data_IF_610659027518
#
_entry.id   IF_610659027518
#
_cell.length_a   1.000
_cell.length_b   1.000
_cell.length_c   1.000
_cell.angle_alpha   90.00
_cell.angle_beta   90.00
_cell.angle_gamma   90.00
#
_symmetry.space_group_name_H-M   'P 1'
#
loop_
_entity.id
_entity.type
_entity.pdbx_description
1 polymer ?
#
# COMPACT_ATOMS: atom_id res chain seq x y z
N UNK A 1 -21.55 15.73 3.64
CA UNK A 1 -21.47 14.92 3.04
C UNK A 1 -20.09 13.90 2.04
N UNK A 2 -19.76 15.62 0.99
CA UNK A 2 -18.51 14.97 0.26
C UNK A 2 -17.22 14.42 1.30
N UNK A 3 -17.09 15.42 2.29
CA UNK A 3 -15.79 14.66 2.81
C UNK A 3 -15.67 13.50 3.93
N UNK A 4 -17.62 13.25 4.48
CA UNK A 4 -17.77 11.68 4.84
C UNK A 4 -17.87 10.77 3.70
N UNK A 5 -18.27 10.82 2.41
CA UNK A 5 -18.18 10.09 1.56
C UNK A 5 -16.50 9.89 1.11
N UNK A 6 -15.44 10.89 0.95
CA UNK A 6 -13.98 10.79 0.68
C UNK A 6 -13.19 9.56 2.04
N UNK A 7 -13.94 10.41 2.86
CA UNK A 7 -12.87 9.74 4.13
C UNK A 7 -13.19 8.41 4.76
N UNK A 8 -14.94 8.08 5.00
CA UNK A 8 -15.26 7.00 5.13
C UNK A 8 -16.42 6.04 4.44
N UNK A 9 -15.76 6.36 3.42
CA UNK A 9 -16.71 5.52 1.90
C UNK A 9 -18.16 5.25 2.53
N UNK A 10 -19.18 6.26 2.98
CA UNK A 10 -20.70 6.15 3.28
C UNK A 10 -21.04 6.52 2.15
N UNK A 11 -21.85 5.51 1.62
CA UNK A 11 -22.65 5.66 0.41
C UNK A 11 -24.21 6.56 0.77
N UNK A 12 -24.17 6.71 1.94
CA UNK A 12 -25.55 7.44 2.13
C UNK A 12 -25.16 8.87 2.21
N UNK A 13 -23.79 9.46 2.48
CA UNK A 13 -23.58 10.51 2.02
C UNK A 13 -23.56 10.87 0.72
N UNK A 14 -22.82 9.96 0.11
CA UNK A 14 -23.04 9.96 -1.38
C UNK A 14 -24.52 10.58 -1.99
N UNK A 15 -25.33 9.11 -1.75
CA UNK A 15 -26.28 9.81 -1.56
C UNK A 15 -27.04 11.16 -1.68
N UNK A 16 -27.18 11.17 -0.56
CA UNK A 16 -27.22 13.05 0.20
C UNK A 16 -26.66 13.93 -0.83
N UNK A 17 -25.49 13.58 -1.23
CA UNK A 17 -25.07 14.82 -1.61
C UNK A 17 -25.18 14.98 -3.26
N UNK A 18 -25.63 13.70 -3.76
CA UNK A 18 -26.38 13.89 -4.86
C UNK A 18 -27.77 14.09 -4.86
N UNK A 19 -28.82 14.16 -3.95
CA UNK A 19 -30.10 14.46 -4.16
C UNK A 19 -29.79 16.10 -3.81
N UNK A 20 -29.38 16.82 -3.48
CA UNK A 20 -28.93 18.03 -3.21
C UNK A 20 -28.32 18.75 -4.27
N UNK A 21 -27.57 18.26 -5.10
CA UNK A 21 -27.08 18.61 -6.01
C UNK A 21 -28.13 18.49 -7.30
N UNK A 22 -29.55 17.70 -7.57
CA UNK A 22 -29.89 17.29 -8.50
C UNK A 22 -31.80 17.75 -8.03
N UNK A 23 -31.95 17.96 -6.83
CA UNK A 23 -33.55 17.99 -6.31
C UNK A 23 -33.17 19.97 -5.78
N UNK A 24 -32.01 20.00 -5.21
CA UNK A 24 -32.13 21.97 -5.33
C UNK A 24 -31.57 23.04 -6.39
N UNK A 25 -31.97 22.33 -7.59
CA UNK A 25 -31.98 23.00 -8.63
C UNK A 25 -30.68 23.75 -8.96
N UNK A 26 -29.87 23.18 -8.14
CA UNK A 26 -27.91 24.12 -8.09
C UNK A 26 -27.56 24.84 -9.51
N UNK A 27 -28.20 24.05 -10.59
CA UNK A 27 -27.98 24.17 -11.96
C UNK A 27 -28.28 25.58 -12.59
N UNK A 28 -29.26 26.28 -11.52
CA UNK A 28 -30.01 27.59 -11.82
C UNK A 28 -28.99 28.90 -11.00
N UNK A 29 -28.19 28.30 -10.20
CA UNK A 29 -27.41 29.50 -9.39
C UNK A 29 -26.20 29.36 -9.92
N UNK A 30 -25.87 28.49 -11.05
CA UNK A 30 -24.76 28.83 -11.85
C UNK A 30 -24.30 29.91 -12.68
N UNK A 31 -25.16 31.07 -13.17
CA UNK A 31 -25.25 32.06 -13.20
C UNK A 31 -24.92 32.96 -12.42
N UNK A 32 -25.29 32.96 -10.98
CA UNK A 32 -24.94 34.25 -10.10
C UNK A 32 -23.79 33.67 -8.88
N UNK A 33 -23.25 32.64 -9.31
CA UNK A 33 -21.95 32.53 -8.23
C UNK A 33 -20.76 33.19 -8.91
N UNK A 34 -19.90 33.42 -8.05
CA UNK A 34 -18.98 34.19 -8.18
C UNK A 34 -18.04 32.77 -8.66
N UNK A 35 -16.37 33.04 -9.67
CA UNK A 35 -15.72 32.39 -9.60
C UNK A 35 -15.15 31.08 -8.60
N UNK A 36 -15.24 31.50 -7.58
CA UNK A 36 -14.45 30.71 -6.35
C UNK A 36 -15.75 29.73 -5.88
N UNK A 37 -17.11 30.58 -5.57
CA UNK A 37 -18.18 29.42 -5.47
C UNK A 37 -18.23 28.46 -6.31
N UNK A 38 -18.36 28.53 -7.78
CA UNK A 38 -18.38 27.69 -8.88
C UNK A 38 -17.25 26.95 -8.47
N UNK A 39 -15.95 27.14 -8.60
CA UNK A 39 -15.14 26.01 -8.25
C UNK A 39 -15.44 25.07 -6.92
N UNK A 40 -15.55 25.66 -5.79
CA UNK A 40 -16.24 24.86 -4.99
C UNK A 40 -17.84 23.95 -5.39
N UNK A 41 -18.60 24.16 -6.34
CA UNK A 41 -19.59 23.74 -6.70
C UNK A 41 -19.42 22.48 -7.79
N UNK A 42 -18.58 23.12 -8.52
CA UNK A 42 -17.62 21.78 -9.64
C UNK A 42 -16.75 21.13 -8.35
N UNK A 43 -16.17 21.06 -7.71
CA UNK A 43 -15.18 19.92 -7.13
C UNK A 43 -16.96 19.09 -6.37
N UNK A 44 -17.90 19.88 -5.67
CA UNK A 44 -19.14 18.79 -5.57
C UNK A 44 -19.58 18.46 -6.19
N UNK A 45 -19.63 18.52 -7.71
CA UNK A 45 -20.35 17.78 -8.74
C UNK A 45 -18.98 16.47 -8.90
N UNK A 46 -17.62 16.59 -8.85
CA UNK A 46 -17.18 16.14 -9.27
C UNK A 46 -16.69 14.97 -7.86
N UNK A 47 -16.89 14.93 -7.07
CA UNK A 47 -17.05 14.47 -5.86
C UNK A 47 -18.48 13.39 -5.99
N UNK A 48 -19.50 13.96 -6.65
CA UNK A 48 -20.72 12.82 -7.13
C UNK A 48 -20.41 11.81 -8.29
N UNK A 49 -19.81 12.47 -9.40
CA UNK A 49 -19.03 11.83 -10.05
C UNK A 49 -18.21 10.79 -9.63
N UNK A 50 -17.29 10.94 -9.07
CA UNK A 50 -16.73 10.08 -8.83
C UNK A 50 -17.12 8.84 -7.48
N UNK A 51 -18.15 9.50 -6.84
CA UNK A 51 -19.23 8.17 -6.01
C UNK A 51 -19.32 7.44 -7.27
N UNK A 52 -20.83 7.80 -7.96
CA UNK A 52 -21.21 7.35 -8.83
C UNK A 52 -20.17 6.33 -10.06
N UNK A 53 -19.07 6.60 -9.91
CA UNK A 53 -18.45 5.96 -10.71
C UNK A 53 -17.90 6.45 -12.19
N UNK A 54 -18.52 7.21 -12.25
CA UNK A 54 -18.90 8.53 -13.74
C UNK A 54 -17.67 9.19 -14.30
N UNK A 55 -16.50 8.02 -14.60
CA UNK A 55 -15.06 9.03 -14.77
C UNK A 55 -15.02 9.62 -15.98
N UNK A 56 -16.46 9.74 -16.59
CA UNK A 56 -15.71 10.79 -18.03
C UNK A 56 -16.36 12.22 -17.18
N UNK A 57 -17.38 12.16 -16.58
CA UNK A 57 -17.44 13.47 -16.18
C UNK A 57 -16.78 14.22 -14.68
N UNK A 58 -16.19 12.86 -14.00
CA UNK A 58 -15.42 13.34 -13.38
C UNK A 58 -14.22 13.98 -13.34
N UNK A 59 -12.84 13.32 -14.98
CA UNK A 59 -12.23 13.93 -15.36
C UNK A 59 -12.37 15.19 -15.98
N UNK A 60 -13.42 15.53 -16.85
CA UNK A 60 -13.89 16.69 -16.93
C UNK A 60 -14.09 17.89 -16.21
N UNK A 61 -14.99 17.29 -14.76
CA UNK A 61 -15.22 18.59 -14.08
C UNK A 61 -13.52 18.56 -13.40
N UNK A 62 -12.59 17.50 -13.22
CA UNK A 62 -11.30 17.88 -12.19
C UNK A 62 -10.35 18.63 -13.75
N UNK A 63 -10.62 18.33 -14.53
CA UNK A 63 -9.77 19.34 -15.73
C UNK A 63 -10.17 20.81 -15.59
N UNK A 64 -11.60 21.04 -15.69
CA UNK A 64 -12.10 22.70 -15.39
C UNK A 64 -11.30 23.47 -14.17
N UNK A 65 -11.27 22.38 -13.15
CA UNK A 65 -10.79 22.74 -11.64
C UNK A 65 -9.24 23.27 -11.53
N UNK A 66 -8.54 22.63 -12.63
CA UNK A 66 -6.86 22.72 -12.33
C UNK A 66 -6.36 24.31 -12.07
N UNK A 67 -7.01 25.38 -12.79
CA UNK A 67 -6.61 26.44 -12.92
C UNK A 67 -7.66 27.49 -11.94
N UNK A 68 -8.45 27.30 -11.57
CA UNK A 68 -9.29 27.59 -10.44
C UNK A 68 -9.28 27.80 -8.79
N UNK A 69 -9.07 29.00 -8.41
CA UNK A 69 -9.18 28.90 -6.56
C UNK A 69 -10.22 28.78 -6.45
N UNK A 70 -10.10 28.23 -5.14
CA UNK A 70 -11.78 28.09 -3.81
C UNK A 70 -11.51 29.29 -2.94
N UNK A 71 -10.29 30.48 -3.05
CA UNK A 71 -10.60 31.54 -2.00
C UNK A 71 -11.12 32.80 -2.58
N UNK A 72 -11.90 33.11 -1.42
CA UNK A 72 -12.90 34.47 -1.94
C UNK A 72 -12.30 36.27 -2.08
N UNK A 73 -11.05 35.81 -1.07
CA UNK A 73 -10.03 37.46 -1.04
C UNK A 73 -8.73 36.89 -0.32
N UNK A 74 -8.16 35.66 -0.68
CA UNK A 74 -6.78 35.70 -0.60
C UNK A 74 -6.31 35.62 0.84
N UNK A 75 -7.30 35.65 1.81
CA UNK A 75 -7.44 35.19 3.27
C UNK A 75 -8.00 33.78 3.40
N UNK A 76 -6.90 32.69 4.17
CA UNK A 76 -6.69 31.26 4.31
C UNK A 76 -8.16 30.76 4.77
N UNK A 77 -9.36 30.91 3.50
CA UNK A 77 -10.44 30.36 3.93
C UNK A 77 -10.47 28.86 2.86
N UNK A 78 -10.00 29.01 2.01
CA UNK A 78 -9.82 27.74 0.96
C UNK A 78 -9.41 26.45 1.60
N UNK A 79 -8.34 26.57 2.26
CA UNK A 79 -8.19 25.27 3.59
C UNK A 79 -8.62 24.45 3.47
N UNK A 80 -9.93 24.43 3.34
CA UNK A 80 -10.90 22.70 3.76
C UNK A 80 -11.25 22.38 2.18
N UNK A 81 -11.20 23.38 1.27
CA UNK A 81 -11.99 22.99 -0.39
C UNK A 81 -10.57 22.50 -0.67
N UNK A 82 -9.25 23.04 -0.68
CA UNK A 82 -7.83 22.15 -0.93
C UNK A 82 -7.68 20.69 -0.42
N UNK A 83 -8.16 20.85 1.07
CA UNK A 83 -8.22 19.55 1.40
C UNK A 83 -9.18 18.61 0.85
N UNK A 84 -10.34 18.91 0.94
CA UNK A 84 -11.36 18.34 -0.06
C UNK A 84 -10.77 17.62 -1.65
N UNK A 85 -10.13 18.92 -2.52
CA UNK A 85 -9.77 18.31 -3.81
C UNK A 85 -8.64 17.08 -3.39
N UNK A 86 -7.66 17.24 -2.44
CA UNK A 86 -6.64 16.92 -2.08
C UNK A 86 -7.37 15.06 -1.73
N UNK A 87 -8.12 15.23 -0.90
CA UNK A 87 -8.58 14.06 -0.19
C UNK A 87 -9.23 13.16 -0.94
N UNK A 88 -9.86 14.02 -1.95
CA UNK A 88 -11.00 13.33 -3.40
C UNK A 88 -9.66 12.45 -4.26
N UNK A 89 -8.66 13.04 -4.90
CA UNK A 89 -7.64 12.63 -6.12
C UNK A 89 -7.34 11.44 -5.56
N UNK A 90 -6.76 11.35 -3.95
CA UNK A 90 -6.21 10.16 -3.16
C UNK A 90 -7.19 9.14 -3.17
N UNK A 91 -8.68 9.44 -3.04
CA UNK A 91 -9.51 7.97 -2.82
C UNK A 91 -9.79 7.77 -4.08
N UNK A 92 -9.90 8.58 -5.01
CA UNK A 92 -9.99 8.16 -6.37
C UNK A 92 -8.76 7.27 -7.06
N UNK A 93 -7.81 7.76 -6.80
CA UNK A 93 -6.55 6.90 -6.76
C UNK A 93 -6.28 5.61 -6.05
N UNK A 94 -6.85 5.50 -4.79
CA UNK A 94 -7.24 4.08 -3.95
C UNK A 94 -8.20 3.66 -4.90
N UNK A 95 -9.52 4.02 -5.57
CA UNK A 95 -10.48 3.32 -5.63
C UNK A 95 -10.02 2.46 -7.31
N UNK A 96 -9.52 3.33 -8.00
CA UNK A 96 -8.81 2.89 -9.43
C UNK A 96 -7.70 1.65 -9.15
N UNK A 97 -6.64 1.96 -7.71
CA UNK A 97 -5.69 1.30 -7.94
C UNK A 97 -6.35 -0.18 -7.06
N UNK A 98 -8.04 -0.25 -6.49
CA UNK A 98 -8.19 -1.16 -5.86
C UNK A 98 -9.43 -1.76 -7.13
N UNK A 99 -9.82 -1.08 -8.08
CA UNK A 99 -10.38 -1.70 -8.97
C UNK A 99 -9.56 -2.60 -10.37
N UNK A 100 -8.25 -1.83 -10.73
CA UNK A 100 -7.31 -2.88 -11.30
C UNK A 100 -6.83 -3.96 -10.75
N UNK A 101 -6.37 -3.81 -9.21
CA UNK A 101 -5.78 -5.01 -8.62
C UNK A 101 -7.03 -6.36 -8.39
N UNK A 102 -8.11 -5.69 -8.22
CA UNK A 102 -9.50 -7.05 -8.18
C UNK A 102 -9.49 -8.09 -9.74
N UNK A 103 -9.71 -6.31 -10.23
CA UNK A 103 -9.31 -6.93 -12.34
C UNK A 103 -7.92 -8.26 -12.83
N UNK A 104 -6.69 -7.53 -11.89
CA UNK A 104 -5.92 -8.68 -12.37
C UNK A 104 -5.96 -9.62 -11.68
N UNK A 105 -6.35 -9.80 -10.51
CA UNK A 105 -6.59 -11.05 -9.10
C UNK A 105 -7.68 -11.86 -9.74
N UNK A 106 -9.41 -11.66 -10.36
CA UNK A 106 -10.04 -12.25 -10.87
C UNK A 106 -9.27 -12.83 -12.22
N UNK A 107 -8.60 -12.23 -13.25
CA UNK A 107 -7.87 -12.84 -14.37
C UNK A 107 -6.63 -13.91 -13.34
N UNK A 108 -5.80 -13.96 -12.48
CA UNK A 108 -4.98 -14.90 -11.91
C UNK A 108 -5.78 -15.76 -11.21
N UNK A 109 -6.97 -15.80 -10.80
CA UNK A 109 -8.22 -16.99 -10.43
C UNK A 109 -8.19 -17.80 -11.42
N UNK A 110 -8.60 -17.36 -12.62
CA UNK A 110 -9.05 -18.20 -13.58
C UNK A 110 -7.52 -18.70 -14.40
N UNK A 111 -6.23 -18.02 -13.92
CA UNK A 111 -4.80 -18.47 -14.71
C UNK A 111 -4.62 -19.96 -13.17
N UNK A 112 -5.10 -19.68 -12.26
CA UNK A 112 -4.67 -20.46 -11.33
C UNK A 112 -5.72 -21.79 -10.69
N UNK A 113 -6.64 -22.03 -11.28
CA UNK A 113 -7.97 -22.58 -11.22
C UNK A 113 -7.61 -23.47 -11.17
N UNK A 114 -7.84 -24.29 -9.89
CA UNK A 114 -6.93 -25.66 -9.50
C UNK A 114 -8.13 -26.61 -9.97
N UNK A 115 -9.28 -26.50 -10.66
CA UNK A 115 -10.47 -27.46 -10.98
C UNK A 115 -10.06 -27.44 -12.70
N UNK A 116 -9.57 -26.77 -13.25
CA UNK A 116 -8.72 -26.69 -14.70
C UNK A 116 -7.25 -26.99 -14.76
N UNK A 117 -6.74 -26.96 -13.55
CA UNK A 117 -5.20 -27.87 -13.62
C UNK A 117 -5.16 -28.76 -13.51
N UNK A 118 -4.20 -29.82 -14.15
CA UNK A 118 -4.54 -31.63 -13.47
C UNK A 118 -4.31 -31.69 -12.04
N UNK A 119 -4.71 -32.89 -11.88
CA UNK A 119 -4.45 -33.07 -10.08
C UNK A 119 -2.82 -33.04 -9.96
N UNK A 120 -2.14 -33.26 -10.39
CA UNK A 120 -0.77 -33.06 -10.36
C UNK A 120 -0.01 -32.44 -10.06
N UNK A 121 -0.15 -31.19 -11.58
CA UNK A 121 0.27 -29.42 -11.51
C UNK A 121 0.12 -29.00 -10.48
N UNK A 122 -1.73 -29.24 -9.57
CA UNK A 122 -2.06 -28.27 -8.71
C UNK A 122 -1.40 -29.33 -7.44
N UNK A 123 -1.54 -30.64 -7.05
CA UNK A 123 -0.54 -30.96 -5.86
C UNK A 123 0.86 -30.52 -5.95
N UNK A 124 1.36 -30.16 -7.35
CA UNK A 124 3.20 -29.73 -7.76
C UNK A 124 3.17 -28.75 -7.02
N UNK A 125 2.04 -27.71 -7.31
CA UNK A 125 2.16 -26.47 -7.29
C UNK A 125 1.91 -26.04 -5.57
N UNK A 126 1.02 -26.58 -5.04
CA UNK A 126 0.45 -26.64 -2.73
C UNK A 126 1.61 -27.35 -2.95
N UNK A 127 2.36 -28.15 -3.26
CA UNK A 127 3.94 -28.43 -2.25
C UNK A 127 4.91 -28.01 -2.54
N UNK A 128 5.23 -27.11 -3.85
CA UNK A 128 6.06 -26.22 -3.86
C UNK A 128 5.78 -25.38 -3.31
N UNK A 129 4.57 -24.31 -3.12
CA UNK A 129 4.27 -23.16 -2.36
C UNK A 129 4.21 -23.98 -0.70
N UNK A 130 4.06 -24.56 -0.31
CA UNK A 130 4.01 -25.54 1.24
C UNK A 130 5.46 -25.45 1.30
N UNK A 131 6.46 -25.84 0.40
CA UNK A 131 7.93 -26.30 0.31
C UNK A 131 9.08 -25.04 0.45
N UNK A 132 8.31 -23.77 -0.72
CA UNK A 132 9.00 -22.59 -0.68
C UNK A 132 8.98 -21.90 0.65
N UNK A 133 8.28 -22.67 2.14
CA UNK A 133 7.37 -21.83 3.12
C UNK A 133 8.22 -20.74 3.81
N UNK A 134 7.82 -19.39 3.12
CA UNK A 134 8.29 -18.43 4.13
C UNK A 134 9.56 -18.17 4.33
N UNK A 135 10.34 -18.31 3.67
CA UNK A 135 11.90 -18.14 3.71
C UNK A 135 11.99 -17.10 2.71
N UNK A 136 12.21 -16.05 3.34
CA UNK A 136 12.58 -14.96 2.13
C UNK A 136 13.86 -14.08 2.07
N UNK A 137 14.48 -13.84 1.36
CA UNK A 137 15.48 -12.54 1.26
C UNK A 137 14.51 -11.22 1.88
N UNK A 138 15.20 -10.48 2.88
CA UNK A 138 14.49 -9.14 2.79
C UNK A 138 15.50 -8.07 3.25
N UNK A 139 14.74 -7.17 2.89
CA UNK A 139 16.06 -5.48 2.83
C UNK A 139 15.47 -4.57 4.05
N UNK A 140 15.86 -3.85 4.53
CA UNK A 140 15.31 -2.68 5.48
C UNK A 140 15.40 -1.48 5.34
N UNK A 141 14.81 -0.56 5.11
CA UNK A 141 14.52 0.59 5.12
C UNK A 141 15.76 1.67 6.21
N UNK A 142 16.75 2.11 5.93
CA UNK A 142 17.64 3.10 6.81
C UNK A 142 18.54 3.45 6.03
N UNK A 143 18.93 3.39 4.49
CA UNK A 143 20.21 3.71 3.62
C UNK A 143 19.27 5.13 2.66
N UNK A 144 20.28 5.62 1.78
CA UNK A 144 19.16 6.20 0.96
C UNK A 144 18.52 5.85 -0.38
N UNK A 145 18.50 4.96 -0.34
CA UNK A 145 17.88 4.24 -2.07
C UNK A 145 16.27 4.30 -1.46
N UNK A 146 15.32 4.35 -0.22
CA UNK A 146 14.44 3.75 0.28
C UNK A 146 14.13 5.19 0.01
N UNK A 147 14.65 6.37 0.16
CA UNK A 147 14.28 7.86 0.13
C UNK A 147 13.50 8.10 -1.42
N UNK A 148 13.68 7.58 -2.42
CA UNK A 148 13.21 7.20 -3.25
C UNK A 148 11.40 6.79 -3.95
N UNK A 149 11.34 5.61 -2.64
CA UNK A 149 9.47 5.01 -2.55
C UNK A 149 8.98 6.55 -2.18
N UNK A 150 8.43 7.38 -3.20
CA UNK A 150 7.66 8.28 -2.14
C UNK A 150 6.38 8.19 -1.35
N UNK A 151 6.30 6.86 -1.13
CA UNK A 151 5.27 6.56 -0.06
C UNK A 151 5.29 7.00 1.39
N UNK A 152 5.76 7.96 1.37
CA UNK A 152 5.18 8.65 3.24
C UNK A 152 4.48 9.82 2.87
N UNK A 153 3.24 9.55 2.24
CA UNK A 153 1.64 10.20 2.93
C UNK A 153 1.23 9.67 3.51
N UNK A 154 0.84 9.34 4.39
CA UNK A 154 -1.02 8.83 5.08
C UNK A 154 -1.54 10.33 5.39
N UNK A 155 -2.81 9.87 4.70
CA UNK A 155 -3.46 10.97 4.22
C UNK A 155 -4.77 11.36 5.30
N UNK A 156 -4.61 10.00 6.37
CA UNK A 156 -5.89 9.52 7.30
C UNK A 156 -5.08 9.08 8.05
N UNK A 157 -4.52 10.00 9.42
CA UNK A 157 -5.11 9.18 10.65
C UNK A 157 -3.57 9.85 11.39
N UNK A 158 -3.21 11.08 11.45
CA UNK A 158 -2.26 11.77 12.11
C UNK A 158 -2.62 13.44 12.27
N UNK A 159 -4.49 13.27 13.35
CA UNK A 159 -4.25 14.95 13.28
C UNK A 159 -3.98 15.55 14.15
N UNK A 160 -2.40 15.33 14.20
CA UNK A 160 -1.22 15.65 15.14
C UNK A 160 -0.82 16.87 14.45
N UNK A 161 -0.73 18.19 14.04
CA UNK A 161 0.13 19.53 14.23
C UNK A 161 1.39 18.74 14.19
N UNK A 162 2.41 18.43 13.60
CA UNK A 162 4.08 18.30 13.17
C UNK A 162 4.28 20.32 13.61
N UNK A 163 4.56 20.40 14.69
CA UNK A 163 5.53 21.66 15.08
C UNK A 163 7.14 20.72 14.99
N UNK A 164 7.82 21.62 14.32
CA UNK A 164 9.16 21.26 14.11
C UNK A 164 10.02 19.98 14.45
N UNK A 165 10.43 19.22 13.65
CA UNK A 165 11.53 18.39 14.36
C UNK A 165 11.36 16.89 13.82
N UNK A 166 11.33 16.98 11.81
CA UNK A 166 11.43 15.51 11.31
C UNK A 166 10.40 14.69 11.45
N UNK A 167 9.38 14.52 10.38
CA UNK A 167 8.69 13.32 10.80
C UNK A 167 8.85 11.98 10.48
N UNK A 168 7.97 11.08 11.25
CA UNK A 168 8.58 9.67 11.13
C UNK A 168 8.59 9.21 9.76
N UNK A 169 10.01 8.81 9.70
CA UNK A 169 10.01 8.05 8.45
C UNK A 169 9.16 6.61 8.50
N UNK A 170 8.42 6.32 7.73
CA UNK A 170 7.73 5.02 7.40
C UNK A 170 8.83 4.24 7.29
N UNK A 171 8.93 2.78 8.63
CA UNK A 171 9.74 2.08 8.19
C UNK A 171 9.20 1.17 6.94
N UNK A 172 9.93 0.58 5.86
CA UNK A 172 9.39 0.01 4.74
C UNK A 172 10.68 -1.54 5.45
N UNK A 173 10.23 -2.63 4.98
CA UNK A 173 10.51 -4.01 4.67
C UNK A 173 10.25 -4.31 3.06
N UNK A 174 11.05 -4.79 2.47
CA UNK A 174 11.35 -5.74 1.44
C UNK A 174 11.11 -7.08 1.46
N UNK A 175 10.56 -7.73 1.13
CA UNK A 175 10.59 -9.16 0.84
C UNK A 175 10.51 -9.97 -0.59
N UNK A 176 11.36 -10.34 -0.39
CA UNK A 176 11.39 -11.40 -1.64
C UNK A 176 11.60 -12.99 -1.50
N UNK A 177 10.90 -13.53 -2.09
CA UNK A 177 11.16 -14.98 -1.86
C UNK A 177 12.13 -15.48 -2.60
N UNK A 178 12.75 -16.31 -2.17
CA UNK A 178 13.26 -17.46 -2.78
C UNK A 178 13.61 -18.05 -4.08
N UNK A 179 12.34 -18.37 -4.71
CA UNK A 179 12.28 -19.15 -5.65
C UNK A 179 11.00 -18.04 -6.45
N UNK A 180 11.06 -17.64 -7.48
CA UNK A 180 9.65 -17.46 -8.39
C UNK A 180 8.83 -18.17 -8.81
N UNK A 181 7.79 -18.08 -8.63
CA UNK A 181 6.66 -19.24 -8.66
C UNK A 181 6.07 -18.95 -10.16
N UNK A 182 5.94 -19.22 -11.14
CA UNK A 182 5.55 -18.24 -12.37
C UNK A 182 4.49 -18.97 -13.17
N UNK A 183 3.36 -18.53 -13.13
CA UNK A 183 2.30 -19.48 -14.28
C UNK A 183 2.62 -18.60 -15.72
N UNK A 184 2.83 -19.81 -16.36
CA UNK A 184 2.71 -19.45 -18.03
C UNK A 184 1.41 -19.21 -18.62
N UNK A 185 1.36 -18.59 -19.61
CA UNK A 185 -0.05 -18.21 -20.56
C UNK A 185 -0.07 -19.42 -21.45
N UNK A 186 -0.58 -19.55 -22.32
CA UNK A 186 -1.05 -20.65 -23.66
C UNK A 186 0.09 -20.13 -24.73
N UNK A 187 0.20 -18.63 -24.80
CA UNK A 187 1.35 -17.93 -25.58
C UNK A 187 2.85 -18.47 -25.12
N UNK A 188 3.21 -19.17 -23.60
CA UNK A 188 4.62 -19.46 -23.36
C UNK A 188 5.21 -18.27 -22.73
N UNK A 189 4.07 -17.16 -22.44
CA UNK A 189 5.08 -16.01 -21.64
C UNK A 189 4.27 -16.01 -20.35
N UNK A 190 5.58 -15.55 -19.68
CA UNK A 190 4.87 -15.05 -18.37
C UNK A 190 3.52 -14.71 -17.69
N UNK A 191 2.43 -14.87 -17.17
CA UNK A 191 0.97 -14.76 -17.31
C UNK A 191 1.26 -13.90 -15.47
N UNK A 192 1.72 -14.67 -14.58
CA UNK A 192 1.15 -14.33 -13.23
C UNK A 192 2.46 -15.35 -12.28
N UNK A 193 3.42 -14.26 -11.16
CA UNK A 193 3.69 -14.79 -9.96
C UNK A 193 2.62 -15.31 -9.05
N UNK A 194 2.68 -16.40 -8.65
CA UNK A 194 1.65 -17.03 -7.83
C UNK A 194 1.72 -16.56 -6.33
N UNK A 195 2.92 -16.24 -5.66
CA UNK A 195 2.95 -16.46 -4.01
C UNK A 195 2.61 -14.80 -4.15
N UNK A 196 2.85 -13.85 -4.85
CA UNK A 196 2.69 -12.07 -4.98
C UNK A 196 0.97 -12.13 -5.13
N UNK A 197 0.30 -12.97 -6.17
CA UNK A 197 -0.73 -13.04 -6.06
C UNK A 197 -1.58 -14.07 -5.04
N UNK A 198 -0.90 -14.86 -4.50
CA UNK A 198 -1.70 -15.55 -3.04
C UNK A 198 -1.33 -14.36 -2.07
N UNK A 199 -0.47 -13.93 -1.63
CA UNK A 199 -0.87 -13.11 -0.73
C UNK A 199 -1.31 -11.75 -0.93
N UNK A 200 -1.84 -11.08 -2.07
CA UNK A 200 -2.71 -9.81 -2.78
C UNK A 200 -4.32 -10.62 -2.34
N UNK A 201 -4.47 -11.91 -2.81
CA UNK A 201 -5.62 -12.67 -2.03
C UNK A 201 -5.94 -12.40 -1.07
N UNK A 202 -4.66 -12.82 -0.36
CA UNK A 202 -4.45 -12.09 1.53
C UNK A 202 -4.69 -10.94 1.68
N UNK A 203 -5.18 -9.92 1.31
CA UNK A 203 -5.55 -8.66 1.42
C UNK A 203 -4.22 -7.96 1.03
N UNK A 204 -2.96 -8.37 0.71
CA UNK A 204 -2.45 -7.22 -0.21
C UNK A 204 -2.32 -6.49 -1.26
N UNK A 205 -2.13 -5.15 -0.98
CA UNK A 205 -2.23 -4.69 -2.98
C UNK A 205 -1.30 -4.42 -4.05
N UNK A 206 -1.75 -4.73 -4.98
CA UNK A 206 -0.11 -4.87 -5.87
C UNK A 206 0.12 -3.41 -5.94
N UNK A 207 1.35 -3.44 -6.57
CA UNK A 207 1.70 -2.23 -6.73
C UNK A 207 1.89 -1.53 -8.30
N UNK A 208 1.01 -0.55 -8.20
CA UNK A 208 0.75 0.16 -9.46
C UNK A 208 1.84 1.49 -9.66
N UNK A 209 2.22 1.89 -10.64
CA UNK A 209 3.13 3.26 -9.74
C UNK A 209 2.47 3.86 -10.22
N UNK A 210 1.18 4.26 -11.11
CA UNK A 210 0.36 5.48 -11.54
C UNK A 210 -0.77 5.58 -10.85
N UNK A 211 -0.86 4.97 -10.06
CA UNK A 211 -2.30 4.33 -9.27
C UNK A 211 -1.82 3.64 -7.67
N UNK A 212 -1.03 3.99 -7.15
CA UNK A 212 -0.35 3.58 -6.24
C UNK A 212 -1.48 3.88 -4.68
N UNK A 213 -1.93 2.82 -4.16
CA UNK A 213 -2.98 2.80 -3.24
C UNK A 213 -2.53 1.74 -2.42
N UNK A 214 -2.20 2.15 -0.89
CA UNK A 214 -1.53 0.43 -0.26
C UNK A 214 -2.69 0.70 1.09
N UNK A 215 -2.91 -0.63 1.25
CA UNK A 215 -4.50 -0.94 2.35
C UNK A 215 -3.22 -1.17 3.93
N UNK A 216 -3.95 -0.86 4.92
CA UNK A 216 -3.65 -1.09 6.21
C UNK A 216 -4.31 -2.07 6.49
N UNK A 217 -3.60 -3.47 6.75
CA UNK A 217 -4.24 -4.36 7.55
C UNK A 217 -3.53 -4.88 8.84
N UNK A 218 -5.23 -4.26 9.65
CA UNK A 218 -4.97 -4.43 10.76
C UNK A 218 -4.83 -6.00 11.61
N UNK A 219 -5.24 -7.06 11.27
CA UNK A 219 -5.22 -8.13 11.34
C UNK A 219 -3.55 -8.85 10.91
N UNK A 220 -2.97 -8.17 10.09
CA UNK A 220 -1.61 -8.62 10.14
C UNK A 220 -0.50 -7.84 10.78
N UNK A 221 0.66 -8.92 10.93
CA UNK A 221 1.79 -8.07 12.06
C UNK A 221 3.16 -8.69 10.87
N UNK A 222 3.97 -7.88 11.46
CA UNK A 222 5.62 -8.19 11.44
C UNK A 222 6.27 -8.59 12.92
N UNK A 223 6.15 -9.62 13.09
CA UNK A 223 6.67 -9.87 14.28
C UNK A 223 7.93 -10.26 14.38
N UNK A 224 8.84 -9.33 15.61
CA UNK A 224 10.46 -9.55 15.45
C UNK A 224 10.47 -10.89 16.85
N UNK A 225 11.71 -12.38 16.40
CA UNK A 225 11.90 -12.98 17.32
C UNK A 225 13.67 -13.61 17.28
N UNK A 226 13.93 -12.78 18.05
CA UNK A 226 15.73 -12.93 18.13
C UNK A 226 15.95 -12.33 17.01
N UNK A 227 17.14 -13.01 16.05
CA UNK A 227 17.22 -12.36 14.61
C UNK A 227 16.52 -12.46 13.66
N UNK A 228 15.16 -12.98 13.81
CA UNK A 228 14.10 -13.11 13.19
C UNK A 228 13.26 -12.44 12.87
N UNK A 229 12.71 -11.76 11.75
CA UNK A 229 11.48 -11.90 11.19
C UNK A 229 10.36 -12.22 11.01
N UNK A 230 8.98 -12.60 11.11
CA UNK A 230 8.00 -13.07 10.67
C UNK A 230 6.45 -12.19 10.15
N UNK A 231 6.45 -12.31 8.74
CA UNK A 231 5.03 -11.76 8.37
C UNK A 231 4.02 -12.55 8.55
N UNK A 232 2.90 -12.54 9.77
CA UNK A 232 1.90 -13.12 10.03
C UNK A 232 0.23 -12.84 9.34
N UNK A 233 -0.50 -13.31 9.09
CA UNK A 233 -1.92 -12.94 9.36
C UNK A 233 -2.68 -13.09 10.34
N UNK A 234 -4.28 -12.82 10.39
CA UNK A 234 -5.10 -12.63 11.32
C UNK A 234 -5.01 -14.13 12.08
N UNK A 235 -4.87 -15.59 11.04
CA UNK A 235 -4.65 -17.14 11.59
C UNK A 235 -3.44 -17.56 12.22
N UNK A 236 -2.68 -16.51 12.53
CA UNK A 236 -0.96 -16.69 12.60
C UNK A 236 -0.30 -17.52 11.51
N UNK A 237 -0.96 -17.34 10.26
CA UNK A 237 0.01 -18.10 9.35
C UNK A 237 1.11 -17.36 9.29
N UNK A 238 2.18 -18.19 8.77
CA UNK A 238 3.30 -17.28 8.47
C UNK A 238 3.88 -17.50 7.04
N UNK A 239 3.50 -16.36 6.23
CA UNK A 239 3.53 -16.29 5.40
C UNK A 239 5.27 -15.68 4.30
N UNK A 240 5.57 -14.84 5.38
CA UNK A 240 7.16 -14.55 5.42
C UNK A 240 7.95 -14.58 6.52
N UNK A 241 9.76 -15.07 6.42
CA UNK A 241 10.12 -15.12 7.82
C UNK A 241 11.82 -14.82 6.84
N UNK A 242 12.07 -14.05 7.91
CA UNK A 242 13.52 -13.95 6.73
C UNK A 242 14.45 -13.58 8.42
N UNK A 243 15.81 -14.23 8.44
CA UNK A 243 16.92 -14.02 9.35
C UNK A 243 17.15 -12.69 8.54
N UNK A 244 17.88 -11.89 9.88
CA UNK A 244 18.10 -10.32 9.59
C UNK A 244 17.92 -9.53 11.07
N UNK A 245 19.49 -8.89 11.26
CA UNK A 245 19.50 -7.97 12.13
C UNK A 245 18.78 -6.91 11.87
N UNK A 246 17.86 -6.27 12.83
CA UNK A 246 17.36 -5.19 12.43
C UNK A 246 18.12 -3.59 12.85
N UNK A 247 18.23 -2.86 11.81
CA UNK A 247 19.05 -1.98 12.07
C UNK A 247 18.54 -0.67 13.19
N UNK A 248 19.13 0.01 14.64
CA UNK A 248 18.34 0.54 15.33
C UNK A 248 17.92 1.62 15.17
N UNK A 249 17.82 2.47 13.67
CA UNK A 249 17.10 3.33 13.65
C UNK A 249 15.97 2.63 12.90
N UNK A 250 15.91 1.55 12.07
CA UNK A 250 14.39 1.32 11.80
C UNK A 250 13.81 0.51 12.58
N UNK A 251 14.56 -0.15 13.71
CA UNK A 251 13.72 -0.92 14.54
C UNK A 251 12.85 0.43 15.70
N UNK A 252 13.66 1.31 16.18
CA UNK A 252 13.00 2.79 16.65
C UNK A 252 11.96 3.25 15.98
N UNK A 253 11.88 3.44 14.40
CA UNK A 253 11.16 4.15 13.85
C UNK A 253 9.76 3.33 13.70
N UNK A 254 10.04 1.57 13.70
CA UNK A 254 8.95 1.00 13.68
C UNK A 254 8.19 0.62 14.93
N UNK A 255 9.03 0.79 16.38
CA UNK A 255 8.49 1.18 17.51
C UNK A 255 7.10 1.96 18.13
N UNK A 256 8.10 2.93 17.20
CA UNK A 256 7.52 4.76 17.26
C UNK A 256 5.94 4.95 16.11
N UNK A 257 5.92 4.16 15.21
CA UNK A 257 5.43 4.02 14.36
C UNK A 257 3.83 2.84 14.59
N UNK A 258 4.39 2.06 14.97
CA UNK A 258 3.78 1.18 15.48
C UNK A 258 2.97 0.17 14.34
N UNK A 259 3.72 0.47 13.02
CA UNK A 259 3.19 0.13 11.35
C UNK A 259 4.38 -0.21 10.77
N UNK A 260 4.35 -0.74 9.63
CA UNK A 260 5.60 -1.03 9.11
C UNK A 260 4.89 -1.15 7.33
N UNK A 261 5.34 -0.76 6.33
CA UNK A 261 4.85 -1.06 5.11
C UNK A 261 6.08 -1.90 4.50
N UNK A 262 5.25 -3.10 4.51
CA UNK A 262 5.73 -4.31 4.18
C UNK A 262 5.61 -4.24 1.85
N UNK A 263 6.65 -4.12 1.25
CA UNK A 263 6.84 -4.79 0.25
C UNK A 263 7.26 -5.97 -0.51
N UNK A 264 6.21 -7.12 -0.81
CA UNK A 264 6.62 -8.71 -0.89
C UNK A 264 6.48 -8.55 -2.45
N UNK A 265 7.29 -9.34 -2.52
CA UNK A 265 7.42 -9.49 -4.06
C UNK A 265 9.10 -9.72 -4.93
N UNK A 266 9.18 -9.39 -6.22
CA UNK A 266 10.45 -9.78 -6.55
C UNK A 266 11.06 -8.68 -7.58
N UNK A 267 12.00 -8.57 -7.55
CA UNK A 267 13.00 -7.07 -8.82
C UNK A 267 13.82 -6.43 -8.23
N UNK A 268 14.57 -7.27 -6.69
CA UNK A 268 15.85 -6.34 -6.02
C UNK A 268 16.82 -7.39 -6.43
N UNK A 269 16.73 -8.94 -6.24
CA UNK A 269 17.74 -9.90 -6.27
C UNK A 269 18.44 -9.82 -4.87
N UNK A 270 17.70 -9.92 -3.79
CA UNK A 270 17.77 -9.79 -2.42
C UNK A 270 18.86 -10.48 -1.46
N UNK A 271 19.04 -11.58 -3.14
CA UNK A 271 19.88 -13.02 -2.95
C UNK A 271 21.10 -12.87 -3.03
N UNK A 272 21.63 -11.45 -3.25
CA UNK A 272 23.08 -11.17 -3.82
C UNK A 272 23.80 -10.67 -2.32
N UNK A 273 24.78 -10.47 -1.91
CA UNK A 273 25.28 -9.04 -1.02
C UNK A 273 24.93 -7.79 -1.54
N UNK A 274 24.36 -7.13 -0.27
CA UNK A 274 23.70 -5.45 -0.34
C UNK A 274 24.53 -4.47 -1.53
N UNK A 275 25.82 -4.92 -1.26
CA UNK A 275 26.89 -4.19 -1.84
C UNK A 275 27.43 -4.02 -3.20
N UNK A 276 26.42 -5.38 -3.87
CA UNK A 276 26.74 -5.55 -5.22
C UNK A 276 25.40 -5.57 -5.95
N UNK A 277 24.51 -5.09 -5.30
CA UNK A 277 22.79 -5.05 -5.96
C UNK A 277 22.89 -4.02 -6.92
N UNK A 278 22.79 -3.94 -8.38
CA UNK A 278 22.36 -2.60 -9.08
C UNK A 278 21.13 -1.82 -8.55
N UNK A 279 20.21 -2.54 -7.41
CA UNK A 279 19.15 -1.79 -7.12
C UNK A 279 19.09 -0.59 -6.07
N UNK A 280 20.59 -0.90 -5.37
CA UNK A 280 20.41 -0.39 -4.21
C UNK A 280 22.26 0.93 -4.65
N UNK A 281 22.79 0.77 -5.52
CA UNK A 281 23.38 1.69 -6.08
C UNK A 281 23.17 2.58 -5.67
N UNK A 282 22.06 3.53 -5.91
CA UNK A 282 21.60 4.73 -5.99
C UNK A 282 20.09 4.80 -5.47
N UNK A 283 19.28 6.03 -5.62
CA UNK A 283 18.25 6.34 -5.18
C UNK A 283 17.38 6.21 -6.58
N UNK A 284 17.78 6.62 -7.65
CA UNK A 284 17.29 6.38 -8.92
C UNK A 284 17.22 5.12 -9.25
N UNK A 285 18.44 4.18 -9.14
CA UNK A 285 18.32 3.01 -9.61
C UNK A 285 17.52 1.83 -8.39
N UNK A 286 17.38 1.74 -7.39
CA UNK A 286 16.07 1.96 -7.07
C UNK A 286 14.55 2.21 -7.41
N UNK A 287 14.84 3.34 -7.53
CA UNK A 287 13.23 3.67 -8.08
C UNK A 287 12.97 3.13 -9.60
N UNK A 288 14.10 3.11 -10.40
CA UNK A 288 13.96 2.19 -11.95
C UNK A 288 13.26 0.55 -11.29
N UNK A 289 14.20 -0.25 -10.89
CA UNK A 289 13.56 -1.34 -10.43
C UNK A 289 12.63 -1.37 -9.57
N UNK A 290 12.22 -0.65 -8.76
CA UNK A 290 10.34 -0.26 -8.27
C UNK A 290 9.72 -0.60 -9.12
N UNK A 291 9.75 0.23 -10.24
CA UNK A 291 8.95 0.52 -11.05
C UNK A 291 9.26 -0.17 -11.91
N UNK A 292 9.63 -1.03 -12.63
CA UNK A 292 9.65 -2.39 -13.44
C UNK A 292 9.34 -3.40 -12.91
N UNK A 293 9.65 -3.89 -11.44
CA UNK A 293 9.07 -4.93 -10.74
C UNK A 293 7.47 -4.25 -10.71
N UNK A 294 6.85 -3.10 -10.07
CA UNK A 294 5.76 -3.09 -10.27
C UNK A 294 4.89 -2.91 -11.66
N UNK A 295 5.31 -2.40 -12.14
CA UNK A 295 4.91 -2.36 -14.06
C UNK A 295 4.70 -3.74 -14.27
N UNK A 296 6.07 -4.95 -14.39
CA UNK A 296 5.76 -6.18 -14.14
C UNK A 296 4.78 -7.17 -13.70
N UNK A 297 4.21 -6.13 -12.33
CA UNK A 297 2.98 -7.01 -11.58
C UNK A 297 3.74 -8.18 -10.67
N UNK A 298 4.74 -7.78 -10.32
CA UNK A 298 5.99 -8.39 -9.71
C UNK A 298 5.48 -7.98 -8.16
N UNK A 299 5.29 -6.95 -7.75
CA UNK A 299 5.00 -6.33 -6.37
C UNK A 299 3.77 -6.16 -5.67
N UNK A 300 3.89 -6.55 -4.92
CA UNK A 300 2.46 -5.88 -3.62
C UNK A 300 2.30 -5.29 -2.37
N UNK A 301 1.77 -4.31 -1.59
CA UNK A 301 2.11 -3.87 -0.62
C UNK A 301 1.14 -3.70 0.54
N UNK A 302 1.43 -3.94 1.77
CA UNK A 302 0.44 -3.35 2.83
C UNK A 302 1.46 -2.50 3.88
N UNK A 303 -0.06 -1.89 4.51
CA UNK A 303 0.78 -1.34 6.27
C UNK A 303 0.24 -2.38 7.14
N UNK A 304 1.22 -2.87 7.83
CA UNK A 304 1.05 -4.40 8.88
C UNK A 304 1.38 -3.49 10.25
N UNK A 305 0.75 -3.91 11.46
CA UNK A 305 1.22 -3.79 12.66
C UNK A 305 2.72 -4.15 12.78
N UNK A 306 3.45 -3.27 13.55
CA UNK A 306 4.43 -3.98 14.21
C UNK A 306 4.77 -4.64 15.43
N UNK A 307 4.88 -6.03 16.10
CA UNK A 307 5.42 -6.69 17.10
C UNK A 307 6.88 -6.31 17.33
N UNK A 308 7.32 -5.73 18.24
CA UNK A 308 9.02 -5.92 18.30
C UNK A 308 8.78 -6.49 19.94
N UNK A 309 8.48 -7.25 20.38
CA UNK A 309 8.99 -8.04 21.67
C UNK A 309 10.41 -7.75 21.68
N UNK A 310 10.69 -7.32 22.75
CA UNK A 310 12.07 -7.41 23.47
C UNK A 310 12.61 -8.86 23.60
N UNK A 311 13.47 -9.21 23.17
CA UNK A 311 13.91 -10.51 23.69
C UNK A 311 14.12 -10.53 25.45
N UNK A 312 13.77 -11.84 25.37
CA UNK A 312 13.65 -11.68 27.43
C UNK A 312 15.14 -11.65 27.58
N UNK A 313 15.37 -10.77 28.50
CA UNK A 313 17.00 -10.37 28.63
C UNK A 313 17.28 -11.55 29.06
N UNK A 314 17.93 -12.73 28.97
CA UNK A 314 18.66 -13.80 29.30
C UNK A 314 19.11 -13.08 30.84
N UNK A 315 19.00 -13.63 31.97
CA UNK A 315 18.96 -13.51 33.31
C UNK A 315 20.47 -14.47 33.27
N UNK A 316 21.67 -13.67 33.18
CA UNK A 316 22.68 -13.98 33.35
C UNK A 316 23.15 -15.51 34.79
N UNK A 317 21.85 -15.81 35.32
CA UNK A 317 21.58 -16.09 36.63
C UNK A 317 21.07 -17.71 36.19
N UNK A 318 21.72 -18.75 35.70
CA UNK A 318 21.61 -20.15 35.80
C UNK A 318 22.94 -20.84 35.58
N UNK A 319 24.12 -20.62 34.97
CA UNK A 319 25.54 -20.30 34.90
C UNK A 319 26.37 -21.02 36.45
N UNK A 320 25.64 -20.61 37.65
CA UNK A 320 26.16 -20.24 39.07
C UNK A 320 25.99 -21.21 40.17
N UNK A 321 25.33 -22.36 39.81
CA UNK A 321 24.83 -23.50 40.73
C UNK A 321 25.05 -24.62 40.15
N UNK A 322 26.80 -25.04 39.31
CA UNK A 322 26.76 -26.99 39.58
C UNK A 322 28.38 -26.53 39.62
N UNK A 323 28.74 -26.41 41.01
CA UNK A 323 30.46 -27.22 41.78
C UNK A 323 29.93 -26.70 42.77
N UNK A 324 29.96 -28.34 43.43
CA UNK A 324 30.67 -28.41 45.38
C UNK A 324 28.73 -29.09 45.80
N UNK A 325 28.54 -30.56 45.58
CA UNK A 325 29.32 -31.65 46.42
C UNK A 325 29.36 -32.63 45.66
#
# INVERSE_FOLDING_TARGET
>A
CALVWIEATDEGAAGLLHRVLTECGIEHLDAALREHERARFTLLKAVDAAARQDADTFIALIVELRDKSFDADGIHAAAPWEQVLQALLERVTAMTSKQIHDHVHARGEKVFDLERMLPEQSAYLRQTAEAALADVHCALSGRPPFQAVGIIRNPHNDGGRTDGGQAPRTPIVLVEPRYMLTAMSLSGEPAMEYQVHRISGAGFRRVIPDAMSIPALLEWRLYQRGNRIELRDQDRTVWARAQTNLPPRWHQAAATSKRVLVLYGFGFMLQEPLEQRAAFASPQAFAEHFHQAASSGLLTAAFVAWDGTRPPKRTRQQDGKRRKR
#
